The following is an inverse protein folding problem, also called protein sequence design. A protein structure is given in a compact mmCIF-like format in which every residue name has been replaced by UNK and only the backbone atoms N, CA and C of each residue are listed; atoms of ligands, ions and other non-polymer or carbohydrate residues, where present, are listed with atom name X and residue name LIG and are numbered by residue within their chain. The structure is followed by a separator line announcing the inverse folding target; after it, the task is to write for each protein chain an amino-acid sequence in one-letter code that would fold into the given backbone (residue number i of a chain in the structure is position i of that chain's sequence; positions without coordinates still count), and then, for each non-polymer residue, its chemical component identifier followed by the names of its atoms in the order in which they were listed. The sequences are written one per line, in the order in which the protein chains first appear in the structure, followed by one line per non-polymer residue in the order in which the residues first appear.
data_IF_764149184418
#
_entry.id   IF_764149184418
#
_cell.length_a   1.000
_cell.length_b   1.000
_cell.length_c   1.000
_cell.angle_alpha   90.00
_cell.angle_beta   90.00
_cell.angle_gamma   90.00
#
_symmetry.space_group_name_H-M   'P 1'
#
loop_
_entity.id
_entity.type
_entity.pdbx_description
1 polymer ?
#
# COMPACT_ATOMS: atom_id res chain seq x y z
N UNK A 1 -19.18 22.93 -22.74
CA UNK A 1 -19.21 21.20 -22.43
C UNK A 1 -18.75 20.74 -23.37
N UNK A 2 -18.10 18.98 -22.81
CA UNK A 2 -18.28 18.91 -21.29
C UNK A 2 -16.91 17.89 -21.54
N UNK A 3 -15.87 18.27 -20.28
CA UNK A 3 -14.90 17.34 -19.91
C UNK A 3 -14.96 15.91 -19.71
N UNK A 4 -14.53 14.94 -20.92
CA UNK A 4 -14.01 13.47 -21.03
C UNK A 4 -13.21 13.20 -19.87
N UNK A 5 -13.70 12.96 -18.81
CA UNK A 5 -12.54 12.15 -17.96
C UNK A 5 -12.22 10.72 -18.20
N UNK A 6 -10.82 11.22 -18.99
CA UNK A 6 -9.79 9.92 -19.19
C UNK A 6 -10.10 8.95 -18.01
N UNK A 7 -10.76 7.55 -18.31
CA UNK A 7 -10.59 6.81 -17.76
C UNK A 7 -9.56 5.64 -17.42
N UNK A 8 -8.40 6.03 -16.06
CA UNK A 8 -7.77 5.29 -16.23
C UNK A 8 -7.80 3.92 -16.26
N UNK A 9 -7.96 3.47 -17.66
CA UNK A 9 -7.45 1.82 -17.76
C UNK A 9 -6.50 0.77 -16.48
N UNK A 10 -6.51 0.12 -15.52
CA UNK A 10 -5.78 -0.67 -15.03
C UNK A 10 -5.55 -2.07 -15.96
N UNK A 11 -5.28 -2.03 -17.52
CA UNK A 11 -5.16 -2.72 -18.30
C UNK A 11 -3.71 -3.32 -18.63
N UNK A 12 -2.60 -3.48 -17.70
CA UNK A 12 -1.30 -3.35 -18.67
C UNK A 12 -0.64 -4.46 -17.48
N UNK A 13 -1.42 -5.71 -17.79
CA UNK A 13 -0.14 -6.55 -17.08
C UNK A 13 0.15 -7.55 -18.91
N UNK A 14 1.23 -6.81 -18.58
CA UNK A 14 2.25 -7.36 -19.99
C UNK A 14 3.16 -8.37 -19.40
N UNK A 15 3.01 -9.57 -19.63
CA UNK A 15 3.83 -10.86 -19.58
C UNK A 15 5.20 -10.54 -20.07
N UNK A 16 6.24 -11.36 -20.00
CA UNK A 16 7.50 -11.49 -20.70
C UNK A 16 8.93 -10.91 -20.08
N UNK A 17 9.39 -10.47 -18.29
CA UNK A 17 10.79 -11.12 -18.55
C UNK A 17 10.62 -11.72 -16.97
N UNK A 18 11.43 -12.67 -17.05
CA UNK A 18 11.88 -13.32 -16.41
C UNK A 18 13.17 -12.71 -15.63
N UNK A 19 12.72 -11.83 -14.66
CA UNK A 19 14.00 -11.21 -13.86
C UNK A 19 13.43 -11.19 -12.77
N UNK A 20 14.08 -12.07 -11.30
CA UNK A 20 14.05 -11.77 -9.94
C UNK A 20 13.65 -10.56 -9.32
N UNK A 21 12.93 -9.53 -9.42
CA UNK A 21 12.96 -8.13 -8.73
C UNK A 21 11.23 -7.97 -8.15
N UNK A 22 11.18 -8.79 -7.15
CA UNK A 22 9.78 -8.62 -6.48
C UNK A 22 9.50 -6.64 -6.75
N UNK A 23 8.68 -6.84 -7.93
CA UNK A 23 7.81 -5.29 -8.06
C UNK A 23 6.84 -5.20 -7.36
N UNK A 24 6.75 -5.27 -5.63
CA UNK A 24 6.03 -5.38 -4.85
C UNK A 24 5.25 -4.41 -4.88
N UNK A 25 5.32 -3.24 -5.46
CA UNK A 25 4.43 -1.73 -5.07
C UNK A 25 5.40 -1.40 -4.10
N UNK A 26 5.98 -1.89 -3.20
CA UNK A 26 6.07 -1.45 -2.12
C UNK A 26 6.83 -0.22 -1.86
N UNK A 27 6.59 0.66 -0.96
CA UNK A 27 6.96 1.85 -0.73
C UNK A 27 8.19 1.55 0.35
N UNK A 28 8.44 2.41 0.39
CA UNK A 28 9.96 2.68 1.63
C UNK A 28 9.87 2.13 3.15
N UNK A 29 8.04 2.75 3.71
CA UNK A 29 7.64 2.97 4.49
C UNK A 29 6.90 1.39 4.68
N UNK A 30 6.30 0.76 4.01
CA UNK A 30 5.78 -1.12 3.81
C UNK A 30 7.22 -1.72 3.97
N UNK A 31 8.65 -1.56 3.68
CA UNK A 31 9.36 -2.02 3.87
C UNK A 31 10.09 -2.13 5.23
N UNK A 32 10.29 -0.48 6.07
CA UNK A 32 9.81 -0.25 7.09
C UNK A 32 9.66 -0.82 8.47
N UNK A 33 7.97 -0.96 7.88
CA UNK A 33 7.09 -2.02 8.63
C UNK A 33 7.49 -3.34 8.89
N UNK A 34 7.56 -3.57 7.81
CA UNK A 34 8.20 -5.04 7.39
C UNK A 34 9.64 -5.58 7.96
N UNK A 35 10.19 -4.83 8.03
CA UNK A 35 11.42 -5.38 8.98
C UNK A 35 11.22 -5.18 10.55
N UNK A 36 10.01 -4.55 11.05
CA UNK A 36 10.02 -4.19 12.00
C UNK A 36 10.97 -3.14 12.56
N UNK A 37 11.31 -1.90 11.97
CA UNK A 37 12.03 -0.84 11.91
C UNK A 37 11.46 0.21 12.05
N UNK A 38 11.44 0.34 13.80
CA UNK A 38 10.47 1.58 14.01
C UNK A 38 10.90 3.24 14.01
N UNK A 39 12.90 3.17 14.09
CA UNK A 39 12.93 4.35 14.08
C UNK A 39 13.25 4.81 12.63
N UNK A 40 13.01 3.81 11.77
CA UNK A 40 13.23 4.25 10.01
C UNK A 40 11.83 4.48 9.86
N UNK A 41 10.66 3.67 10.74
CA UNK A 41 8.90 4.10 10.31
C UNK A 41 9.30 5.54 10.84
N UNK A 42 9.90 6.19 11.98
CA UNK A 42 9.73 7.46 12.47
C UNK A 42 10.33 8.46 11.27
N UNK A 43 11.36 8.31 10.85
CA UNK A 43 12.38 9.21 10.00
C UNK A 43 11.29 9.05 8.99
N UNK A 44 10.99 7.90 8.11
CA UNK A 44 9.78 8.24 6.93
C UNK A 44 8.60 9.14 7.37
N UNK A 45 7.98 8.86 8.56
CA UNK A 45 7.11 10.17 9.03
C UNK A 45 7.37 11.24 8.86
N UNK A 46 8.60 11.45 9.54
CA UNK A 46 9.14 13.23 9.99
C UNK A 46 9.60 14.08 8.43
N UNK A 47 9.81 13.06 7.18
CA UNK A 47 10.26 12.77 5.78
C UNK A 47 8.81 13.41 5.29
N UNK A 48 7.27 13.16 5.92
CA UNK A 48 6.22 13.45 4.83
C UNK A 48 6.18 12.37 4.18
N UNK A 49 6.10 10.88 4.51
CA UNK A 49 6.15 9.80 3.29
C UNK A 49 4.52 9.63 3.60
N UNK A 50 3.98 9.48 2.21
CA UNK A 50 2.72 9.07 2.43
C UNK A 50 2.29 7.63 3.11
N UNK A 51 1.19 7.76 4.12
CA UNK A 51 0.49 6.83 4.87
C UNK A 51 -0.14 6.05 4.41
N UNK A 52 -0.88 6.47 3.38
CA UNK A 52 -1.83 5.27 2.40
C UNK A 52 -1.68 4.80 1.44
N UNK A 53 -0.11 5.03 1.44
CA UNK A 53 0.58 4.30 0.19
C UNK A 53 -0.37 3.06 -0.31
N UNK A 54 -0.77 2.49 -1.30
CA UNK A 54 -1.01 1.15 -1.73
C UNK A 54 0.24 -0.01 -2.24
N UNK A 55 0.15 -1.54 -1.36
CA UNK A 55 1.29 -1.77 -2.59
C UNK A 55 0.52 -3.13 -3.53
N UNK A 56 1.43 -3.51 -3.99
CA UNK A 56 0.76 -4.72 -4.92
C UNK A 56 -0.21 -4.91 -4.66
N UNK A 57 -0.57 -5.72 -3.63
CA UNK A 57 -1.86 -6.82 -2.94
C UNK A 57 -2.87 -5.33 -2.73
N UNK A 58 -2.59 -4.10 -2.70
CA UNK A 58 -3.62 -3.66 -2.30
C UNK A 58 -3.55 -2.85 -0.81
N UNK A 59 -2.78 -3.19 -0.34
CA UNK A 59 -2.61 -2.71 1.24
C UNK A 59 -1.47 -1.64 1.25
N UNK A 60 -2.27 -1.13 2.96
CA UNK A 60 -1.78 -0.21 3.17
C UNK A 60 -0.28 -0.61 4.45
N UNK A 61 0.56 0.37 4.74
CA UNK A 61 1.32 0.31 5.87
C UNK A 61 1.14 0.18 7.19
N UNK A 62 -0.44 0.49 7.16
CA UNK A 62 -0.97 -0.17 8.37
C UNK A 62 -1.80 -1.80 8.65
N UNK A 63 -2.05 -2.38 7.43
CA UNK A 63 -2.68 -3.38 7.27
C UNK A 63 -1.03 -4.50 7.00
N UNK A 64 -0.22 -3.88 6.87
CA UNK A 64 1.11 -4.37 7.00
C UNK A 64 1.98 -4.79 8.58
N UNK A 65 1.60 -3.65 8.69
CA UNK A 65 2.24 -3.43 10.90
C UNK A 65 0.68 -4.35 11.29
N UNK A 66 -0.54 -4.15 11.35
CA UNK A 66 -0.97 -5.48 12.12
C UNK A 66 -0.61 -6.79 11.43
N UNK A 67 -0.46 -7.22 10.15
CA UNK A 67 -0.42 -8.36 9.75
C UNK A 67 0.78 -9.09 10.13
N UNK A 68 1.94 -8.37 10.50
CA UNK A 68 3.38 -8.57 11.13
C UNK A 68 2.97 -8.21 13.11
N UNK A 69 2.21 -7.61 12.91
CA UNK A 69 1.86 -7.52 14.55
C UNK A 69 3.02 -6.61 15.43
N UNK A 70 3.42 -5.50 14.27
CA UNK A 70 4.04 -4.25 14.52
C UNK A 70 3.25 -3.60 15.61
N UNK A 71 2.94 -3.46 16.54
CA UNK A 71 1.91 -2.50 17.24
C UNK A 71 2.55 -1.32 17.14
N UNK A 72 4.32 -0.65 17.47
CA UNK A 72 5.06 0.20 17.89
C UNK A 72 4.47 1.58 16.37
N UNK A 73 4.81 0.33 14.74
CA UNK A 73 4.35 1.23 13.84
C UNK A 73 3.13 1.32 13.78
N UNK A 74 1.87 0.38 13.90
CA UNK A 74 0.40 1.02 14.25
C UNK A 74 0.27 2.44 14.69
N UNK A 75 1.19 2.36 15.85
CA UNK A 75 0.93 3.51 17.01
C UNK A 75 1.13 4.95 15.95
N UNK A 76 2.46 4.60 15.65
CA UNK A 76 3.12 5.78 14.78
C UNK A 76 2.07 5.73 13.23
N UNK A 77 2.18 5.30 12.61
CA UNK A 77 0.92 5.45 11.55
C UNK A 77 -0.08 6.30 11.79
N UNK A 78 -1.05 5.88 12.61
CA UNK A 78 -2.20 6.33 13.38
C UNK A 78 -2.10 8.02 14.03
N UNK A 79 -0.96 7.91 14.74
CA UNK A 79 -0.50 9.67 14.70
C UNK A 79 -0.16 10.58 14.04
N UNK A 80 0.64 9.93 12.86
CA UNK A 80 0.43 10.64 11.28
C UNK A 80 -0.89 10.66 10.52
N UNK A 81 -1.78 10.29 10.68
CA UNK A 81 -2.95 10.33 10.23
C UNK A 81 -2.87 9.35 8.89
N UNK A 82 -2.71 8.04 9.63
CA UNK A 82 -2.90 7.20 8.19
C UNK A 82 -4.64 6.45 8.49
N UNK A 83 -5.14 6.01 7.48
CA UNK A 83 -6.55 5.68 7.43
C UNK A 83 -6.64 4.43 8.06
N UNK A 84 -7.33 3.95 8.87
CA UNK A 84 -7.70 2.50 9.51
C UNK A 84 -8.70 1.48 8.65
N UNK A 85 -9.53 2.49 7.71
CA UNK A 85 -10.92 1.66 7.22
C UNK A 85 -10.95 1.38 5.77
N UNK A 86 -8.79 1.76 5.31
CA UNK A 86 -8.58 1.34 4.08
C UNK A 86 -9.22 -0.46 3.33
N UNK A 87 -10.02 -0.67 2.47
CA UNK A 87 -10.28 -2.35 2.18
C UNK A 87 -9.01 -2.12 1.32
N UNK A 88 -8.69 -3.70 1.29
CA UNK A 88 -7.93 -4.06 0.68
C UNK A 88 -8.28 -4.24 -1.04
N UNK A 89 -8.14 -3.99 -2.50
CA UNK A 89 -8.92 -4.13 -3.59
C UNK A 89 -8.61 -5.51 -4.21
N UNK A 90 -9.01 -6.47 -3.22
CA UNK A 90 -8.84 -7.83 -3.47
C UNK A 90 -11.20 -8.20 -3.82
N UNK A 91 -11.75 -7.40 -3.34
CA UNK A 91 -13.45 -7.47 -3.31
C UNK A 91 -14.15 -6.98 -4.28
N UNK A 92 -13.55 -6.86 -5.85
CA UNK A 92 -14.35 -6.35 -6.53
C UNK A 92 -14.57 -7.58 -7.93
N UNK A 93 -13.64 -8.48 -7.57
CA UNK A 93 -13.27 -9.45 -8.78
C UNK A 93 -14.18 -10.37 -8.93
N UNK A 94 -14.73 -11.38 -7.73
CA UNK A 94 -15.73 -12.42 -7.30
C UNK A 94 -17.36 -12.13 -8.07
N UNK A 95 -17.54 -10.98 -7.92
CA UNK A 95 -18.94 -10.76 -8.10
C UNK A 95 -19.81 -10.41 -9.96
N UNK A 96 -18.82 -10.56 -10.97
CA UNK A 96 -19.21 -10.59 -12.04
C UNK A 96 -19.66 -11.80 -13.00
N UNK A 97 -19.45 -12.80 -12.27
CA UNK A 97 -20.15 -14.29 -12.97
C UNK A 97 -21.98 -14.10 -12.92
N UNK A 98 -22.67 -13.60 -14.21
CA UNK A 98 -23.57 -13.37 -14.74
C UNK A 98 -23.74 -14.76 -15.57
#
# INVERSE_FOLDING_TARGET
MSTGRQRFRKDFYLADDKMTVFQSGRTALHLAVNNRDTAMVTFLLECNANVNCLDCDGRTPIMLACIVGHLPAVELLLRAGAELDVRDEDEDARGSFQ
#
